data_IF_323400094084
#
_entry.id   IF_323400094084
#
_cell.length_a   1.000
_cell.length_b   1.000
_cell.length_c   1.000
_cell.angle_alpha   90.00
_cell.angle_beta   90.00
_cell.angle_gamma   90.00
#
_symmetry.space_group_name_H-M   'P 1'
#
loop_
_entity.id
_entity.type
_entity.pdbx_description
1 polymer ?
#
# COMPACT_ATOMS: atom_id res chain seq x y z
N UNK A 1 -18.03 -19.77 -23.41
CA UNK A 1 -17.35 -19.60 -22.44
C UNK A 1 -16.92 -20.73 -22.31
N UNK A 2 -15.65 -21.62 -21.23
CA UNK A 2 -16.40 -22.59 -20.47
C UNK A 2 -16.33 -22.02 -18.42
N UNK A 3 -17.13 -22.10 -17.86
CA UNK A 3 -16.78 -22.05 -16.48
C UNK A 3 -15.15 -22.74 -15.91
N UNK A 4 -14.85 -22.29 -15.29
CA UNK A 4 -13.72 -22.87 -14.75
C UNK A 4 -13.72 -23.74 -13.55
N UNK A 5 -13.33 -24.82 -13.89
CA UNK A 5 -13.33 -25.96 -12.98
C UNK A 5 -12.41 -26.36 -13.04
N UNK A 6 -11.58 -26.85 -11.48
CA UNK A 6 -10.32 -28.04 -11.39
C UNK A 6 -9.81 -28.50 -12.43
N UNK A 7 -10.69 -29.76 -13.11
CA UNK A 7 -11.16 -30.23 -14.45
C UNK A 7 -9.86 -29.60 -15.52
N UNK A 8 -10.54 -28.34 -15.60
CA UNK A 8 -10.21 -27.51 -16.87
C UNK A 8 -8.98 -27.04 -17.08
N UNK A 9 -8.48 -26.24 -15.19
CA UNK A 9 -7.49 -25.61 -15.00
C UNK A 9 -6.22 -27.05 -15.04
N UNK A 10 -6.46 -28.25 -14.72
CA UNK A 10 -5.53 -29.41 -15.34
C UNK A 10 -5.28 -29.88 -16.74
N UNK A 11 -6.37 -29.34 -17.08
CA UNK A 11 -6.43 -30.19 -18.64
C UNK A 11 -5.85 -29.02 -19.58
N UNK A 12 -5.15 -28.17 -18.90
CA UNK A 12 -4.63 -26.53 -19.75
C UNK A 12 -3.60 -27.08 -20.31
N UNK A 13 -3.57 -26.99 -21.35
CA UNK A 13 -1.69 -27.27 -22.01
C UNK A 13 -1.32 -25.91 -21.85
N UNK A 14 0.78 -25.95 -21.99
CA UNK A 14 1.30 -24.68 -22.43
C UNK A 14 1.42 -24.56 -23.83
N UNK A 15 1.55 -23.26 -24.21
CA UNK A 15 1.54 -23.08 -25.71
C UNK A 15 2.97 -22.16 -25.75
N UNK A 16 3.29 -21.81 -27.11
CA UNK A 16 4.36 -20.95 -26.96
C UNK A 16 4.39 -19.79 -26.76
N UNK A 17 3.10 -19.41 -26.76
CA UNK A 17 2.76 -17.86 -25.92
C UNK A 17 1.65 -18.19 -24.74
N UNK A 18 1.41 -16.88 -23.79
CA UNK A 18 0.99 -17.69 -23.09
C UNK A 18 -0.85 -16.82 -23.23
N UNK A 19 -1.82 -17.20 -22.81
CA UNK A 19 -2.84 -17.63 -22.82
C UNK A 19 -3.90 -17.78 -21.93
N UNK A 20 -5.23 -17.06 -22.22
CA UNK A 20 -5.88 -16.64 -20.65
C UNK A 20 -7.26 -17.43 -21.20
N UNK A 21 -7.46 -18.50 -20.09
CA UNK A 21 -8.81 -18.84 -20.25
C UNK A 21 -10.03 -18.34 -19.11
N UNK A 22 -10.81 -17.34 -19.62
CA UNK A 22 -11.91 -16.83 -18.98
C UNK A 22 -13.05 -17.60 -18.38
N UNK A 23 -13.31 -17.17 -17.64
CA UNK A 23 -14.66 -18.05 -16.59
C UNK A 23 -15.56 -17.29 -17.31
N UNK A 24 -17.08 -18.14 -17.14
CA UNK A 24 -18.18 -17.83 -18.13
C UNK A 24 -18.98 -17.13 -16.85
N UNK A 25 -18.63 -17.25 -15.65
CA UNK A 25 -19.93 -16.72 -14.82
C UNK A 25 -19.10 -15.51 -13.85
N UNK A 26 -17.75 -15.38 -14.25
CA UNK A 26 -17.02 -14.47 -13.88
C UNK A 26 -16.03 -13.54 -14.67
N UNK A 27 -17.40 -12.42 -14.72
CA UNK A 27 -16.71 -11.30 -16.17
C UNK A 27 -15.19 -10.61 -15.75
N UNK A 28 -14.28 -11.28 -16.54
CA UNK A 28 -12.88 -10.87 -16.09
C UNK A 28 -12.02 -11.72 -15.46
N UNK A 29 -12.79 -12.38 -14.55
CA UNK A 29 -11.98 -13.72 -14.27
C UNK A 29 -11.63 -14.77 -15.42
N UNK A 30 -10.49 -14.91 -14.84
CA UNK A 30 -9.60 -15.84 -15.88
C UNK A 30 -8.36 -16.76 -15.22
N UNK A 31 -7.70 -17.93 -15.96
CA UNK A 31 -6.29 -18.49 -15.51
C UNK A 31 -5.51 -18.17 -16.74
N UNK A 32 -4.28 -17.20 -16.42
CA UNK A 32 -3.11 -17.65 -17.52
C UNK A 32 -2.07 -18.36 -17.58
N UNK A 33 -2.03 -19.00 -18.19
CA UNK A 33 -1.49 -20.37 -18.48
C UNK A 33 0.15 -19.51 -18.96
N UNK A 34 1.10 -19.79 -18.81
CA UNK A 34 2.69 -18.92 -19.44
C UNK A 34 2.99 -20.56 -20.15
N UNK A 35 4.21 -20.18 -21.51
CA UNK A 35 4.67 -20.76 -21.87
C UNK A 35 5.62 -22.61 -21.33
N UNK A 36 5.93 -21.53 -19.68
CA UNK A 36 6.88 -22.25 -18.71
C UNK A 36 5.24 -23.70 -18.09
N UNK A 37 4.77 -23.42 -18.68
CA UNK A 37 3.54 -24.26 -17.69
C UNK A 37 3.21 -23.43 -16.26
N UNK A 38 3.43 -22.83 -15.89
CA UNK A 38 2.76 -21.48 -14.89
C UNK A 38 1.24 -21.25 -14.76
N UNK A 39 0.79 -21.60 -14.10
CA UNK A 39 -0.40 -21.04 -14.04
C UNK A 39 -0.91 -20.08 -13.43
N UNK A 40 -1.48 -19.06 -13.01
CA UNK A 40 -1.89 -17.94 -12.29
C UNK A 40 -3.44 -17.28 -12.67
N UNK A 41 -4.31 -17.24 -11.63
CA UNK A 41 -5.69 -16.44 -11.73
C UNK A 41 -5.75 -15.43 -11.65
N UNK A 42 -6.28 -14.49 -12.09
CA UNK A 42 -5.98 -12.75 -12.47
C UNK A 42 -7.93 -12.45 -12.78
N UNK A 43 -7.36 -11.13 -12.66
CA UNK A 43 -8.96 -10.56 -12.98
C UNK A 43 -8.76 -9.27 -13.55
N UNK A 44 -8.97 -9.51 -14.86
CA UNK A 44 -9.36 -8.19 -15.54
C UNK A 44 -10.24 -7.37 -15.08
N UNK A 45 -10.40 -6.18 -15.22
CA UNK A 45 -11.32 -5.23 -15.02
C UNK A 45 -11.11 -4.01 -15.73
N UNK A 46 -12.34 -3.74 -16.40
CA UNK A 46 -11.94 -2.12 -16.71
C UNK A 46 -12.31 -0.88 -15.95
N UNK A 47 -11.28 -0.66 -15.02
CA UNK A 47 -11.40 0.48 -14.01
C UNK A 47 -11.66 1.78 -15.22
N UNK A 48 -12.40 2.47 -14.87
CA UNK A 48 -12.69 3.55 -15.64
C UNK A 48 -12.17 4.67 -15.32
N UNK A 49 -11.32 5.15 -15.09
CA UNK A 49 -10.08 5.87 -14.47
C UNK A 49 -10.06 7.14 -15.23
N UNK A 50 -10.81 7.76 -14.83
CA UNK A 50 -9.94 9.79 -15.00
C UNK A 50 -9.72 9.50 -13.66
N UNK A 51 -8.18 9.72 -13.79
CA UNK A 51 -7.26 9.91 -13.10
C UNK A 51 -7.59 11.33 -12.29
N UNK A 52 -8.36 11.69 -11.34
CA UNK A 52 -8.71 13.23 -11.20
C UNK A 52 -7.60 13.65 -10.22
N UNK A 53 -6.81 14.74 -9.85
CA UNK A 53 -6.29 14.98 -8.99
C UNK A 53 -7.04 15.73 -7.83
N UNK A 54 -6.71 15.78 -6.67
CA UNK A 54 -7.55 16.51 -5.82
C UNK A 54 -7.58 18.15 -6.35
N UNK A 55 -8.21 18.76 -5.79
CA UNK A 55 -8.53 20.18 -5.95
C UNK A 55 -7.58 20.77 -4.72
N UNK A 56 -7.29 21.97 -5.40
CA UNK A 56 -6.70 22.89 -3.50
C UNK A 56 -7.89 22.84 -2.63
N UNK A 57 -9.02 23.13 -2.76
CA UNK A 57 -10.06 23.24 -1.88
C UNK A 57 -10.38 21.59 -1.73
N UNK A 58 -10.60 20.44 -2.18
CA UNK A 58 -10.58 19.27 -1.64
C UNK A 58 -9.59 18.92 -0.89
N UNK A 59 -8.13 19.59 -1.10
CA UNK A 59 -6.86 18.81 0.03
C UNK A 59 -7.01 20.39 0.83
N UNK A 60 -7.41 20.97 1.05
CA UNK A 60 -7.44 21.60 2.11
C UNK A 60 -8.45 21.50 3.09
N UNK A 61 -9.76 21.05 2.60
CA UNK A 61 -10.73 20.27 3.69
C UNK A 61 -10.36 18.82 3.96
N UNK A 62 -9.82 18.07 3.10
CA UNK A 62 -9.38 16.65 3.60
C UNK A 62 -8.02 16.84 5.01
N UNK A 63 -7.20 18.45 4.95
CA UNK A 63 -6.61 18.80 6.14
C UNK A 63 -7.30 19.19 6.93
N UNK A 64 -8.10 20.19 6.83
CA UNK A 64 -9.07 19.96 8.20
C UNK A 64 -9.83 18.88 8.99
N UNK A 65 -10.59 17.66 8.30
CA UNK A 65 -10.95 17.00 8.52
C UNK A 65 -9.35 16.03 9.20
N UNK A 66 -8.39 15.79 8.81
CA UNK A 66 -7.33 15.48 9.61
C UNK A 66 -6.90 15.73 10.95
N UNK A 67 -7.08 16.87 11.28
CA UNK A 67 -6.71 17.88 12.40
C UNK A 67 -8.42 17.80 13.55
N UNK A 68 -9.20 17.29 12.90
CA UNK A 68 -10.76 17.55 13.62
C UNK A 68 -10.39 15.83 14.21
N UNK A 69 -10.21 14.77 12.88
CA UNK A 69 -9.76 13.25 13.76
C UNK A 69 -8.76 13.38 14.88
N UNK A 70 -7.81 14.15 14.50
CA UNK A 70 -6.75 14.27 15.78
C UNK A 70 -7.07 15.03 16.91
N UNK A 71 -8.19 16.21 16.91
CA UNK A 71 -8.31 16.50 18.19
C UNK A 71 -9.64 15.42 18.86
N UNK A 72 -10.14 15.07 18.20
CA UNK A 72 -11.46 14.01 18.60
C UNK A 72 -11.06 12.90 19.09
N UNK A 73 -9.62 11.90 18.68
CA UNK A 73 -9.19 10.92 18.92
C UNK A 73 -9.91 9.64 18.10
N UNK A 74 -10.85 10.33 17.11
CA UNK A 74 -11.81 9.13 16.36
C UNK A 74 -10.90 7.73 15.72
N UNK A 75 -9.62 8.34 15.35
CA UNK A 75 -9.00 7.78 14.39
C UNK A 75 -7.45 7.38 14.46
N UNK A 76 -6.54 6.33 14.81
CA UNK A 76 -5.48 6.19 15.13
C UNK A 76 -4.49 7.33 14.41
N UNK A 77 -3.53 7.98 15.66
CA UNK A 77 -2.80 8.87 15.65
C UNK A 77 -1.47 8.49 14.19
N UNK A 78 -0.99 7.27 13.99
CA UNK A 78 -0.48 6.05 12.96
C UNK A 78 -1.11 6.49 11.54
N UNK A 79 -2.80 6.11 11.85
CA UNK A 79 -3.64 6.07 10.37
C UNK A 79 -3.32 7.82 9.75
N UNK A 80 -3.68 9.04 10.63
CA UNK A 80 -3.81 9.97 10.23
C UNK A 80 -2.06 10.66 10.53
N UNK A 81 -0.92 10.11 10.20
CA UNK A 81 0.05 10.57 10.04
C UNK A 81 0.59 9.81 8.70
N UNK A 82 -0.06 8.47 8.29
CA UNK A 82 0.25 7.80 7.12
C UNK A 82 -0.18 8.69 5.90
N UNK A 83 -1.37 9.36 6.24
CA UNK A 83 -2.25 9.81 5.00
C UNK A 83 -1.44 11.48 4.98
N UNK A 84 -1.28 11.81 5.94
CA UNK A 84 -0.36 13.44 6.00
C UNK A 84 1.14 12.86 4.97
N UNK A 85 2.08 11.85 5.27
CA UNK A 85 2.98 11.41 4.90
C UNK A 85 2.61 11.30 3.17
N UNK A 86 1.58 10.55 2.96
CA UNK A 86 1.40 10.13 1.43
C UNK A 86 1.21 12.14 0.61
N UNK A 87 0.55 12.86 1.69
CA UNK A 87 -0.04 13.71 0.79
C UNK A 87 1.50 14.69 0.69
N UNK A 88 2.16 14.73 1.56
CA UNK A 88 3.09 15.96 1.66
C UNK A 88 4.86 15.17 0.90
N UNK A 89 5.10 14.08 0.59
CA UNK A 89 5.81 13.34 0.21
C UNK A 89 5.43 12.93 -1.40
N UNK A 90 4.25 11.87 -2.00
CA UNK A 90 3.49 11.91 -2.82
C UNK A 90 4.54 10.28 -2.87
N UNK A 91 5.12 9.52 -2.24
CA UNK A 91 5.24 8.37 -1.93
C UNK A 91 4.16 7.46 -2.03
N UNK A 92 4.58 6.28 -2.58
CA UNK A 92 4.01 4.90 -2.48
C UNK A 92 3.26 4.27 -0.88
N UNK A 93 2.05 4.36 -1.20
CA UNK A 93 1.28 3.49 -0.04
C UNK A 93 2.55 2.43 0.94
N UNK A 94 2.93 1.35 -0.13
CA UNK A 94 3.95 0.45 0.24
C UNK A 94 5.18 1.06 0.75
N UNK A 95 5.60 2.18 0.36
CA UNK A 95 6.97 2.89 0.90
C UNK A 95 6.73 3.74 2.22
N UNK A 96 5.61 4.40 2.30
CA UNK A 96 5.35 4.72 3.41
C UNK A 96 4.96 4.31 4.53
N UNK A 97 4.15 2.95 4.47
CA UNK A 97 3.60 1.73 5.51
C UNK A 97 4.67 0.70 5.89
N UNK A 98 6.01 1.05 5.22
CA UNK A 98 7.20 0.38 5.57
C UNK A 98 8.43 1.41 5.55
N UNK A 99 8.11 2.85 6.57
CA UNK A 99 8.71 3.96 6.41
C UNK A 99 9.27 3.34 7.48
N UNK A 100 10.86 3.35 7.64
CA UNK A 100 11.67 3.44 8.80
C UNK A 100 12.52 4.53 9.54
N UNK A 101 12.18 4.91 10.58
CA UNK A 101 13.44 6.29 11.12
C UNK A 101 15.08 6.02 10.51
N UNK A 102 15.58 5.06 10.10
CA UNK A 102 16.87 5.22 9.93
C UNK A 102 16.93 5.48 8.37
N UNK A 103 16.02 5.43 7.43
CA UNK A 103 15.66 5.97 6.32
C UNK A 103 15.10 7.51 6.34
N UNK A 104 14.71 7.85 7.59
CA UNK A 104 14.74 9.48 7.86
C UNK A 104 15.69 10.51 7.56
N UNK A 105 16.18 11.52 7.00
CA UNK A 105 16.86 12.43 6.74
C UNK A 105 16.73 13.61 7.11
N UNK A 106 16.38 13.42 8.05
CA UNK A 106 15.32 15.44 8.57
C UNK A 106 16.13 16.63 8.24
N UNK A 107 17.81 16.37 8.27
CA UNK A 107 18.95 17.30 7.81
C UNK A 107 19.30 17.83 6.54
N UNK A 108 18.90 16.71 5.81
CA UNK A 108 19.31 16.70 4.01
C UNK A 108 17.73 16.81 3.29
N UNK A 109 16.64 16.82 4.46
CA UNK A 109 15.19 17.09 4.09
C UNK A 109 14.80 15.67 2.87
N UNK A 110 15.25 14.75 3.48
CA UNK A 110 15.08 13.69 2.62
C UNK A 110 14.60 11.67 3.21
N UNK A 111 13.77 10.93 2.19
CA UNK A 111 13.92 9.93 2.62
C UNK A 111 14.78 9.17 2.08
N UNK A 112 15.19 7.88 2.28
CA UNK A 112 16.12 7.14 1.26
C UNK A 112 15.76 5.49 1.74
N UNK A 113 14.55 5.39 0.41
CA UNK A 113 14.12 4.16 0.57
C UNK A 113 14.57 3.06 -0.34
N UNK A 114 15.50 2.10 0.21
CA UNK A 114 16.62 0.77 -0.54
C UNK A 114 15.50 -0.22 -0.80
N UNK A 115 14.13 -0.36 -0.60
CA UNK A 115 13.35 -1.51 -1.06
C UNK A 115 12.16 -1.01 -1.57
N UNK A 116 12.38 -0.15 -2.68
CA UNK A 116 11.25 0.46 -3.47
C UNK A 116 11.16 -0.27 -4.83
N UNK A 117 10.15 -0.99 -5.20
CA UNK A 117 9.38 -1.18 -6.22
C UNK A 117 10.39 -1.78 -7.72
N UNK A 118 11.14 -0.34 -7.88
CA UNK A 118 12.45 0.18 -8.66
C UNK A 118 13.27 0.33 -8.48
N UNK A 119 14.16 -0.72 -7.09
CA UNK A 119 15.73 -0.29 -6.69
C UNK A 119 15.64 0.83 -5.34
N UNK A 120 16.97 1.05 -4.91
CA UNK A 120 16.86 2.54 -4.20
C UNK A 120 16.47 3.44 -5.07
N UNK A 121 16.11 4.23 -3.88
CA UNK A 121 15.93 5.61 -4.02
C UNK A 121 15.99 6.93 -3.18
N UNK A 122 16.14 7.93 -3.32
CA UNK A 122 16.10 8.96 -2.51
C UNK A 122 14.66 10.04 -2.87
N UNK A 123 14.01 10.55 -2.08
CA UNK A 123 12.64 11.05 -2.05
C UNK A 123 13.28 12.53 -1.87
N UNK A 124 13.07 13.48 -1.90
CA UNK A 124 13.81 15.24 -1.34
C UNK A 124 12.19 15.33 -0.98
N UNK A 125 11.94 16.00 0.01
CA UNK A 125 10.56 16.27 1.22
C UNK A 125 10.81 17.74 1.23
N UNK A 126 9.72 18.15 1.01
CA UNK A 126 9.49 19.61 1.11
C UNK A 126 9.08 19.80 3.10
N UNK A 127 9.49 21.31 3.30
CA UNK A 127 9.02 21.95 4.85
C UNK A 127 7.75 21.04 5.52
N UNK A 128 6.77 20.71 4.89
CA UNK A 128 5.52 20.26 5.83
C UNK A 128 5.66 19.21 6.55
N UNK A 129 6.49 17.95 5.24
CA UNK A 129 6.79 17.00 5.72
C UNK A 129 8.18 16.67 6.73
N UNK A 130 8.75 17.96 6.67
CA UNK A 130 9.99 17.66 7.51
C UNK A 130 8.72 17.92 9.20
N UNK A 131 8.23 19.00 9.10
CA UNK A 131 7.78 19.74 10.26
C UNK A 131 6.43 18.22 10.87
N UNK A 132 6.15 17.33 9.99
CA UNK A 132 5.02 16.36 10.20
C UNK A 132 6.21 15.46 10.97
N UNK A 133 7.60 15.00 10.37
CA UNK A 133 7.74 13.98 10.75
C UNK A 133 8.84 14.26 11.79
N UNK A 134 9.50 15.84 12.23
CA UNK A 134 9.91 16.30 13.82
C UNK A 134 8.82 15.71 14.84
N UNK A 135 7.63 15.45 14.23
CA UNK A 135 6.56 15.81 15.43
C UNK A 135 6.23 14.60 16.15
N UNK A 136 6.17 13.30 14.92
CA UNK A 136 5.60 12.17 15.36
C UNK A 136 6.20 11.77 16.30
N UNK A 137 5.91 10.89 17.47
CA UNK A 137 6.07 10.08 18.26
C UNK A 137 7.29 8.93 17.95
N UNK A 138 8.31 8.77 18.56
CA UNK A 138 9.28 7.51 18.61
C UNK A 138 9.29 6.17 19.63
N UNK A 139 8.70 5.45 19.53
CA UNK A 139 8.70 4.85 19.96
C UNK A 139 9.99 4.03 20.46
N UNK A 140 10.38 3.75 21.68
CA UNK A 140 11.75 3.46 21.77
C UNK A 140 11.37 1.29 21.37
N UNK A 141 12.96 1.41 21.01
CA UNK A 141 12.71 0.23 20.10
C UNK A 141 12.03 -0.07 18.78
N UNK A 142 11.29 0.40 18.38
CA UNK A 142 10.59 0.32 17.20
C UNK A 142 10.95 1.03 16.14
N UNK A 143 11.69 0.36 14.64
CA UNK A 143 12.34 0.79 13.62
C UNK A 143 11.14 1.71 13.15
N UNK A 144 9.91 1.38 13.29
CA UNK A 144 9.02 2.05 12.09
C UNK A 144 8.78 3.65 12.23
N UNK A 145 8.02 4.61 11.29
CA UNK A 145 7.67 6.03 11.25
C UNK A 145 6.14 5.23 11.55
N UNK A 146 5.76 4.65 10.81
CA UNK A 146 3.91 4.39 11.01
C UNK A 146 4.00 3.15 11.47
N UNK A 147 3.25 3.13 12.93
CA UNK A 147 2.99 2.35 13.82
C UNK A 147 1.33 1.91 13.84
N UNK A 148 1.19 0.07 14.29
CA UNK A 148 0.16 -0.19 14.24
C UNK A 148 -0.40 -0.47 15.61
N UNK A 149 -1.35 -0.47 16.72
CA UNK A 149 -1.78 -1.59 17.55
C UNK A 149 -2.41 -3.17 17.45
N UNK A 150 -1.62 -4.00 18.07
CA UNK A 150 -2.76 -5.18 18.15
C UNK A 150 -3.24 -5.32 19.37
N UNK A 151 -3.99 -6.03 19.15
CA UNK A 151 -4.70 -6.44 20.21
C UNK A 151 -4.79 -6.45 22.15
N UNK A 152 -3.52 -6.95 21.70
CA UNK A 152 -2.92 -6.82 23.63
C UNK A 152 -1.92 -6.05 23.78
N UNK A 153 -2.12 -4.36 23.20
CA UNK A 153 -1.63 -3.41 23.63
C UNK A 153 0.08 -3.34 23.44
N UNK A 154 0.57 -4.43 22.69
CA UNK A 154 1.99 -4.04 21.91
C UNK A 154 2.14 -3.73 20.78
N UNK A 155 2.71 -2.20 20.97
CA UNK A 155 3.12 -1.00 20.60
C UNK A 155 4.45 -1.52 19.36
N UNK A 156 3.91 -2.37 18.28
CA UNK A 156 4.56 -2.46 17.10
C UNK A 156 3.79 -3.24 16.07
N UNK A 157 3.75 -3.00 14.53
CA UNK A 157 4.20 -2.99 13.33
C UNK A 157 3.69 -2.14 12.45
N UNK A 158 4.61 -2.26 11.24
CA UNK A 158 3.97 -1.76 10.13
C UNK A 158 3.52 -2.26 9.39
N UNK A 159 2.35 -1.99 8.34
CA UNK A 159 0.86 -2.63 8.41
C UNK A 159 1.05 -3.85 7.44
N UNK A 160 2.13 -4.03 6.68
CA UNK A 160 2.46 -5.29 5.86
C UNK A 160 2.59 -6.46 6.89
N UNK A 161 3.33 -6.05 8.17
CA UNK A 161 3.29 -7.32 8.83
C UNK A 161 2.38 -6.86 10.11
N UNK A 162 1.50 -6.26 9.49
CA UNK A 162 0.09 -6.33 10.74
C UNK A 162 -0.82 -7.22 9.77
N UNK A 163 -0.53 -7.39 8.53
CA UNK A 163 -1.68 -7.76 7.73
C UNK A 163 -1.10 -9.74 7.33
N UNK A 164 -0.01 -9.78 7.88
CA UNK A 164 0.56 -11.05 7.98
C UNK A 164 0.16 -11.90 9.14
N UNK A 165 0.07 -10.35 10.34
CA UNK A 165 -0.40 -11.41 11.49
C UNK A 165 -1.54 -12.11 11.57
N UNK A 166 -2.88 -10.84 11.01
CA UNK A 166 -3.98 -11.00 10.58
C UNK A 166 -4.55 -12.37 10.28
N UNK A 167 -3.76 -13.06 9.73
CA UNK A 167 -3.77 -14.60 8.66
C UNK A 167 -4.56 -14.44 7.52
N UNK A 168 -4.46 -15.07 6.67
CA UNK A 168 -5.46 -14.81 5.22
C UNK A 168 -6.73 -14.63 5.24
N UNK A 169 -6.89 -13.59 4.66
CA UNK A 169 -8.61 -13.19 4.50
C UNK A 169 -9.54 -14.18 4.25
N UNK A 170 -10.70 -14.15 4.76
CA UNK A 170 -11.56 -15.30 4.49
C UNK A 170 -12.03 -14.65 2.86
#
# INVERSE_FOLDING_TARGET
>A
MPKITKRIVEAAEPREKDYIIFDSDLPGFGIRILPSGKRSYMVQYRAGRTFRRMSKQELAKLGEVLRQCELTGIESQSAINAIRLLIFTGCRLGEIMTLKWDFVDLENSALHLPDSKTGAKTVHIGAAAVDALSKFDRLPGNPWVITGTLKDGLEAIGLTEMMALLGPRP
#
